data_IF_640748469113
#
_entry.id   IF_640748469113
#
_cell.length_a   1.000
_cell.length_b   1.000
_cell.length_c   1.000
_cell.angle_alpha   90.00
_cell.angle_beta   90.00
_cell.angle_gamma   90.00
#
_symmetry.space_group_name_H-M   'P 1'
#
loop_
_entity.id
_entity.type
_entity.pdbx_description
1 polymer ?
#
# COMPACT_ATOMS: atom_id res chain seq x y z
N UNK A 1 -12.60 15.37 -64.55
CA UNK A 1 -13.62 15.65 -63.59
C UNK A 1 -12.29 15.88 -62.29
N UNK A 2 -12.26 16.92 -61.53
CA UNK A 2 -11.21 17.44 -60.84
C UNK A 2 -12.12 16.19 -58.96
N UNK A 3 -10.69 16.08 -58.56
CA UNK A 3 -10.77 16.15 -57.25
C UNK A 3 -9.41 16.55 -56.40
N UNK A 4 -9.18 17.99 -55.62
CA UNK A 4 -8.18 18.62 -55.16
C UNK A 4 -8.29 18.08 -54.00
N UNK A 5 -7.23 17.43 -52.89
CA UNK A 5 -7.14 17.87 -51.86
C UNK A 5 -5.71 18.69 -51.42
N UNK A 6 -5.56 19.73 -50.60
CA UNK A 6 -4.41 20.35 -50.53
C UNK A 6 -3.67 19.44 -49.11
N UNK A 7 -2.07 19.82 -49.53
CA UNK A 7 -1.46 20.25 -48.15
C UNK A 7 0.19 20.26 -47.99
N UNK A 8 0.98 21.08 -48.32
CA UNK A 8 2.44 20.79 -47.98
C UNK A 8 2.80 22.18 -46.58
N UNK A 9 4.23 21.55 -47.11
CA UNK A 9 4.91 22.16 -45.65
C UNK A 9 4.95 21.27 -44.19
N UNK A 10 6.03 21.54 -43.51
CA UNK A 10 7.40 21.98 -43.19
C UNK A 10 8.39 21.12 -42.97
N UNK A 11 9.55 21.95 -43.16
CA UNK A 11 10.85 20.98 -43.05
C UNK A 11 11.34 21.25 -41.55
N UNK A 12 11.89 20.57 -40.54
CA UNK A 12 12.41 20.51 -39.83
C UNK A 12 13.24 22.04 -39.82
N UNK A 13 13.21 22.62 -38.46
CA UNK A 13 14.62 23.96 -38.79
C UNK A 13 15.82 23.64 -36.89
N UNK A 14 16.41 23.78 -37.70
CA UNK A 14 17.80 23.53 -36.76
C UNK A 14 17.63 24.63 -35.09
N UNK A 15 18.46 23.26 -34.30
CA UNK A 15 19.42 24.04 -33.57
C UNK A 15 19.76 25.64 -33.41
N UNK A 16 19.02 26.08 -32.33
CA UNK A 16 19.90 27.11 -31.42
C UNK A 16 20.21 27.25 -30.22
N UNK A 17 21.71 27.46 -29.72
CA UNK A 17 22.54 27.15 -28.77
C UNK A 17 22.18 28.26 -27.65
N UNK A 18 21.74 27.94 -26.03
CA UNK A 18 21.78 28.83 -25.33
C UNK A 18 22.54 28.85 -24.77
N UNK A 19 23.74 30.21 -25.33
CA UNK A 19 24.59 30.43 -24.68
C UNK A 19 24.05 31.54 -22.56
N UNK A 20 24.37 30.78 -21.77
CA UNK A 20 24.28 31.38 -20.14
C UNK A 20 25.25 30.43 -19.51
N UNK A 21 25.80 31.61 -18.73
CA UNK A 21 27.19 31.48 -18.19
C UNK A 21 26.35 31.12 -16.59
N UNK A 22 27.35 30.69 -16.20
CA UNK A 22 28.03 29.93 -14.35
C UNK A 22 27.19 30.92 -13.56
N UNK A 23 26.29 30.36 -12.87
CA UNK A 23 26.49 30.76 -11.46
C UNK A 23 25.67 30.02 -10.52
N UNK A 24 26.71 29.19 -9.38
CA UNK A 24 26.35 28.19 -8.67
C UNK A 24 24.94 28.47 -7.57
N UNK A 25 24.13 27.84 -7.39
CA UNK A 25 23.44 27.95 -6.40
C UNK A 25 21.64 28.15 -6.30
N UNK A 26 21.35 27.19 -6.59
CA UNK A 26 19.54 27.35 -6.40
C UNK A 26 18.85 25.89 -6.91
N UNK A 27 19.39 24.81 -6.69
CA UNK A 27 18.79 24.37 -5.19
C UNK A 27 17.24 23.90 -5.48
N UNK A 28 16.86 22.51 -5.45
CA UNK A 28 15.31 22.37 -5.35
C UNK A 28 14.30 22.65 -6.39
N UNK A 29 13.78 22.54 -7.31
CA UNK A 29 12.22 21.99 -7.03
C UNK A 29 12.18 21.26 -8.26
N UNK A 30 12.01 20.43 -8.83
CA UNK A 30 10.84 18.80 -8.38
C UNK A 30 11.41 17.80 -8.35
N UNK A 31 12.00 17.36 -7.45
CA UNK A 31 11.53 16.14 -6.99
C UNK A 31 10.44 16.25 -6.53
N UNK A 32 9.64 14.59 -6.80
CA UNK A 32 8.20 14.05 -6.52
C UNK A 32 6.86 14.16 -7.65
N UNK A 33 8.02 13.56 -8.38
CA UNK A 33 6.53 12.62 -8.99
C UNK A 33 6.85 11.53 -8.95
N UNK A 34 7.28 10.66 -7.99
CA UNK A 34 7.31 9.74 -7.48
C UNK A 34 5.81 9.30 -6.52
N UNK A 35 4.79 9.01 -7.89
CA UNK A 35 3.83 8.22 -7.01
C UNK A 35 4.03 6.95 -8.48
N UNK A 36 5.41 6.04 -8.34
CA UNK A 36 5.60 4.94 -8.60
C UNK A 36 4.32 4.06 -8.69
N UNK A 37 3.73 3.95 -9.81
CA UNK A 37 2.47 2.80 -9.80
C UNK A 37 3.35 1.33 -9.27
N UNK A 38 4.22 1.18 -7.85
CA UNK A 38 4.39 0.23 -7.20
C UNK A 38 3.46 -0.16 -6.07
N UNK A 39 2.97 -0.48 -6.55
CA UNK A 39 1.93 -1.02 -5.75
C UNK A 39 1.89 -2.61 -6.34
N UNK A 40 3.06 -3.22 -6.87
CA UNK A 40 3.35 -4.67 -6.53
C UNK A 40 2.05 -5.71 -6.78
N UNK A 41 1.71 -5.94 -8.02
CA UNK A 41 0.95 -7.77 -7.67
C UNK A 41 1.41 -8.28 -7.42
N UNK A 42 1.07 -8.26 -5.99
CA UNK A 42 1.73 -9.71 -5.04
C UNK A 42 0.96 -9.74 -4.41
N UNK A 43 -0.10 -10.93 -4.30
CA UNK A 43 -1.00 -11.51 -3.53
C UNK A 43 -1.76 -10.18 -3.01
N UNK A 44 -3.26 -9.34 -3.38
CA UNK A 44 -3.73 -8.26 -2.57
C UNK A 44 -4.76 -8.23 -1.57
N UNK A 45 -3.91 -7.88 -0.50
CA UNK A 45 -4.74 -8.21 1.09
C UNK A 45 -5.83 -7.52 0.81
N UNK A 46 -6.61 -7.83 1.10
CA UNK A 46 -8.15 -7.09 1.19
C UNK A 46 -8.25 -6.32 1.59
N UNK A 47 -9.17 -5.23 1.00
CA UNK A 47 -9.53 -3.87 1.24
C UNK A 47 -9.75 -3.25 2.93
N UNK A 48 -10.32 -4.15 3.27
CA UNK A 48 -10.69 -4.04 5.03
C UNK A 48 -9.75 -4.42 5.78
N UNK A 49 -8.65 -5.28 5.49
CA UNK A 49 -7.42 -5.81 6.22
C UNK A 49 -6.66 -4.30 5.99
N UNK A 50 -6.68 -3.53 5.22
CA UNK A 50 -5.75 -2.37 4.71
C UNK A 50 -6.23 -1.29 5.52
N UNK A 51 -7.70 -1.47 5.57
CA UNK A 51 -8.13 0.07 6.29
C UNK A 51 -7.73 -0.17 7.90
N UNK A 52 -8.01 -1.86 8.49
CA UNK A 52 -8.05 -1.97 9.58
C UNK A 52 -6.31 -1.76 10.24
N UNK A 53 -5.15 -1.69 9.49
CA UNK A 53 -4.05 -1.66 9.71
C UNK A 53 -4.32 -0.19 10.00
N UNK A 54 -4.49 0.81 8.36
CA UNK A 54 -4.39 2.24 8.99
C UNK A 54 -5.02 2.26 10.15
N UNK A 55 -6.14 1.72 11.00
CA UNK A 55 -7.00 2.42 11.94
C UNK A 55 -6.23 2.07 13.34
N UNK A 56 -5.34 0.97 12.87
CA UNK A 56 -4.43 0.08 14.25
C UNK A 56 -3.28 1.59 14.20
N UNK A 57 -2.72 2.16 13.42
CA UNK A 57 -1.84 2.82 13.38
C UNK A 57 -2.23 4.42 14.09
N UNK A 58 -3.40 4.62 13.55
CA UNK A 58 -4.19 6.09 14.09
C UNK A 58 -4.48 5.83 15.37
N UNK A 59 -4.58 4.71 16.25
CA UNK A 59 -5.06 4.49 17.41
C UNK A 59 -3.71 4.60 18.40
N UNK A 60 -2.49 4.51 17.53
CA UNK A 60 -0.91 4.28 18.07
C UNK A 60 -0.69 3.19 18.59
N UNK A 61 -1.27 1.63 18.33
CA UNK A 61 -1.29 0.28 18.64
C UNK A 61 0.29 0.28 18.10
N UNK A 62 0.81 -1.16 18.45
CA UNK A 62 2.09 -0.65 18.50
C UNK A 62 2.74 -1.88 17.39
N UNK A 63 3.76 -1.89 16.02
CA UNK A 63 3.57 -3.23 15.30
C UNK A 63 3.93 -4.50 16.06
N UNK A 64 4.74 -3.96 16.70
CA UNK A 64 4.98 -5.74 17.88
C UNK A 64 4.11 -6.47 18.17
N UNK A 65 2.67 -5.83 18.39
CA UNK A 65 1.46 -6.52 19.11
C UNK A 65 1.02 -7.00 18.50
N UNK A 66 0.86 -6.66 16.88
CA UNK A 66 -0.02 -7.36 15.92
C UNK A 66 0.09 -7.63 14.59
N UNK A 67 -0.06 -8.76 13.45
CA UNK A 67 -0.02 -8.75 12.87
C UNK A 67 -0.99 -9.19 11.52
N UNK A 68 -0.68 -8.47 10.82
CA UNK A 68 -2.12 -8.31 9.52
C UNK A 68 -1.67 -9.01 8.23
N UNK A 69 -2.17 -10.31 7.56
CA UNK A 69 -1.77 -10.60 6.31
C UNK A 69 -0.12 -11.47 6.76
N UNK A 70 0.27 -11.39 7.69
CA UNK A 70 1.24 -11.57 7.90
C UNK A 70 1.72 -12.66 8.84
N UNK A 71 2.79 -13.49 9.58
CA UNK A 71 2.91 -14.52 10.44
C UNK A 71 3.68 -13.12 11.31
N UNK A 72 3.58 -12.83 12.77
CA UNK A 72 4.46 -12.36 13.27
C UNK A 72 5.91 -12.96 13.67
N UNK A 73 6.97 -12.13 14.14
CA UNK A 73 8.09 -12.57 14.49
C UNK A 73 8.22 -13.32 15.80
N UNK A 74 7.68 -12.94 16.38
CA UNK A 74 7.57 -12.92 18.02
C UNK A 74 5.88 -13.16 18.43
N UNK A 75 5.79 -12.37 19.27
CA UNK A 75 4.38 -13.32 20.24
C UNK A 75 3.32 -11.58 19.74
N UNK A 76 2.23 -11.92 19.37
CA UNK A 76 1.32 -11.33 18.88
C UNK A 76 0.01 -11.59 18.33
N UNK A 77 -1.24 -10.58 18.22
CA UNK A 77 -2.52 -10.99 17.99
C UNK A 77 -2.42 -11.01 16.41
N UNK A 78 -2.82 -11.96 15.45
CA UNK A 78 -3.01 -12.17 14.33
C UNK A 78 -4.65 -12.10 13.59
N UNK A 79 -4.02 -11.66 12.36
CA UNK A 79 -5.73 -11.85 11.75
C UNK A 79 -4.85 -12.18 10.13
N UNK A 80 -4.85 -13.43 9.78
CA UNK A 80 -4.82 -13.59 8.62
C UNK A 80 -6.07 -14.33 7.58
N UNK A 81 -6.20 -13.41 6.08
CA UNK A 81 -6.99 -14.09 5.32
C UNK A 81 -6.25 -15.47 4.66
N UNK A 82 -6.50 -16.29 4.68
CA UNK A 82 -6.71 -18.04 3.97
C UNK A 82 -7.66 -17.56 2.58
N UNK A 83 -8.16 -17.05 2.20
CA UNK A 83 -8.83 -16.79 1.23
C UNK A 83 -10.34 -17.44 1.36
N UNK A 84 -10.38 -18.21 1.54
CA UNK A 84 -12.12 -18.74 1.88
C UNK A 84 -12.40 -18.40 3.52
N UNK A 85 -11.73 -17.99 4.27
CA UNK A 85 -12.09 -18.06 5.87
C UNK A 85 -11.09 -16.81 5.90
N UNK A 86 -11.35 -16.09 7.39
CA UNK A 86 -10.42 -15.06 8.14
C UNK A 86 -10.18 -15.86 9.17
N UNK A 87 -8.57 -15.84 9.53
CA UNK A 87 -8.57 -17.13 11.15
C UNK A 87 -7.84 -15.78 11.60
N UNK A 88 -8.25 -15.92 12.85
CA UNK A 88 -8.04 -14.96 13.70
C UNK A 88 -6.96 -15.59 14.97
N UNK A 89 -6.32 -15.38 15.85
CA UNK A 89 -5.51 -16.32 16.64
C UNK A 89 -4.54 -15.61 17.40
N UNK A 90 -4.15 -15.61 18.45
CA UNK A 90 -2.75 -14.86 18.91
C UNK A 90 -1.84 -15.89 18.98
N UNK A 91 -0.63 -15.32 18.32
CA UNK A 91 0.54 -16.35 18.27
C UNK A 91 1.45 -15.53 19.45
N UNK A 92 2.07 -17.35 20.27
CA UNK A 92 3.01 -16.97 20.59
C UNK A 92 4.16 -18.44 21.12
N UNK A 93 5.47 -18.28 21.05
CA UNK A 93 6.50 -19.18 21.27
C UNK A 93 6.16 -19.87 19.83
N UNK A 94 5.68 -20.17 18.56
CA UNK A 94 5.49 -20.96 17.97
C UNK A 94 4.65 -21.52 17.83
N UNK A 95 3.40 -21.12 18.81
CA UNK A 95 1.62 -22.09 18.99
C UNK A 95 0.66 -21.15 18.50
N UNK A 96 -0.26 -21.05 18.02
CA UNK A 96 -1.49 -20.84 18.26
C UNK A 96 -2.26 -20.94 18.35
N UNK A 97 -3.05 -19.74 19.12
CA UNK A 97 -3.73 -19.83 20.24
C UNK A 97 -5.18 -19.34 20.17
N UNK A 98 -6.16 -19.61 20.37
CA UNK A 98 -7.90 -19.16 20.54
C UNK A 98 -7.92 -18.79 19.29
N UNK A 99 -7.37 -20.10 17.88
CA UNK A 99 -7.71 -19.75 16.57
C UNK A 99 -9.31 -19.64 16.55
N UNK A 100 -9.79 -18.68 15.63
CA UNK A 100 -10.82 -18.49 15.43
C UNK A 100 -10.98 -18.11 14.12
N UNK A 101 -11.87 -18.87 12.93
CA UNK A 101 -11.83 -18.87 11.63
C UNK A 101 -13.53 -18.60 11.29
N UNK A 102 -13.48 -17.36 10.89
CA UNK A 102 -14.54 -16.65 10.55
C UNK A 102 -14.90 -16.51 8.73
N UNK A 103 -16.02 -16.64 8.10
CA UNK A 103 -16.91 -16.78 6.75
C UNK A 103 -16.54 -15.00 6.07
N UNK A 104 -16.88 -14.55 7.45
CA UNK A 104 -17.55 -12.95 7.16
C UNK A 104 -16.13 -11.86 7.98
N UNK A 105 -15.53 -11.21 6.89
CA UNK A 105 -14.67 -10.24 6.91
C UNK A 105 -14.90 -9.13 8.24
N UNK A 106 -15.83 -8.80 8.31
CA UNK A 106 -16.20 -7.76 8.98
C UNK A 106 -16.45 -8.40 10.99
N UNK A 107 -16.80 -9.76 10.81
CA UNK A 107 -17.00 -9.84 12.07
C UNK A 107 -15.54 -10.78 12.76
N UNK A 108 -14.44 -11.04 11.82
CA UNK A 108 -13.23 -11.41 11.84
C UNK A 108 -12.78 -10.14 12.33
N UNK A 109 -12.69 -8.93 11.97
CA UNK A 109 -12.02 -7.74 11.88
C UNK A 109 -12.56 -7.52 13.91
N UNK A 110 -13.99 -7.35 13.68
CA UNK A 110 -14.49 -7.02 15.05
C UNK A 110 -13.69 -7.49 16.57
N UNK A 111 -13.69 -9.26 16.11
CA UNK A 111 -13.06 -10.41 17.15
C UNK A 111 -11.73 -10.05 17.00
N UNK A 112 -11.29 -9.35 16.58
CA UNK A 112 -9.63 -8.89 16.43
C UNK A 112 -9.18 -7.74 16.89
N UNK A 113 -10.35 -6.82 17.34
CA UNK A 113 -10.87 -5.60 17.78
C UNK A 113 -10.35 -5.70 19.15
N UNK A 114 -11.38 -6.66 19.82
CA UNK A 114 -12.00 -6.90 20.73
C UNK A 114 -10.83 -7.93 21.67
N UNK A 115 -10.22 -8.48 20.83
CA UNK A 115 -8.81 -8.97 21.46
C UNK A 115 -7.65 -7.80 22.04
N UNK A 116 -7.35 -7.11 20.51
CA UNK A 116 -6.32 -5.89 20.46
C UNK A 116 -6.45 -5.07 22.28
N UNK A 117 -7.67 -4.54 22.12
CA UNK A 117 -8.60 -3.40 22.60
C UNK A 117 -9.36 -3.55 24.37
N UNK A 118 -9.60 -5.23 24.44
CA UNK A 118 -9.96 -5.52 25.92
C UNK A 118 -8.93 -5.86 27.05
N UNK A 119 -7.96 -6.03 26.38
CA UNK A 119 -6.25 -6.21 27.53
C UNK A 119 -6.20 -5.01 28.16
N UNK A 120 -7.24 -3.85 28.46
CA UNK A 120 -6.92 -2.56 29.24
C UNK A 120 -7.29 -2.99 30.90
#
# INVERSE_FOLDING_TARGET
MSFFINAPNKKIKSLTSFAGTHTRGLLRIIAHASAPLIYKLCSTMRIELQELKKEMIARGVNESIYAIDTLPSYEGFCIYDARSEIEVFYFERGYRFELQSFKDVKKAIACFKQMVFNEK
#
